data_IF_464236458114
#
_entry.id   IF_464236458114
#
_cell.length_a   1.000
_cell.length_b   1.000
_cell.length_c   1.000
_cell.angle_alpha   90.00
_cell.angle_beta   90.00
_cell.angle_gamma   90.00
#
_symmetry.space_group_name_H-M   'P 1'
#
loop_
_entity.id
_entity.type
_entity.pdbx_description
1 polymer ?
#
# COMPACT_ATOMS: atom_id res chain seq x y z
N UNK A 1 13.32 -2.25 6.41
CA UNK A 1 13.88 -0.85 7.26
C UNK A 1 12.33 -1.29 8.54
N UNK A 2 13.00 -0.95 9.71
CA UNK A 2 12.42 -1.36 10.72
C UNK A 2 10.85 -0.25 10.79
N UNK A 3 10.07 -0.26 11.09
CA UNK A 3 8.95 0.72 10.73
C UNK A 3 8.93 1.89 11.79
N UNK A 4 8.07 3.18 11.76
CA UNK A 4 8.46 4.00 12.20
C UNK A 4 9.28 4.23 13.48
N UNK A 5 10.78 4.35 12.10
CA UNK A 5 12.04 4.25 12.80
C UNK A 5 12.58 5.39 11.97
N UNK A 6 13.18 6.31 12.52
CA UNK A 6 14.00 7.75 11.77
C UNK A 6 15.37 7.19 11.39
N UNK A 7 16.03 7.24 10.32
CA UNK A 7 17.16 7.12 9.44
C UNK A 7 17.66 8.06 9.06
N UNK A 8 19.13 8.06 9.32
CA UNK A 8 19.48 9.56 8.71
C UNK A 8 20.94 8.89 7.71
N UNK A 9 20.17 9.45 6.41
CA UNK A 9 21.49 8.75 5.23
C UNK A 9 22.54 10.09 4.70
N UNK A 10 23.72 9.48 4.78
CA UNK A 10 24.81 10.27 4.10
C UNK A 10 25.32 9.77 2.98
N UNK A 11 25.83 10.55 2.12
CA UNK A 11 26.78 10.46 0.84
C UNK A 11 27.97 10.87 0.92
N UNK A 12 28.89 9.86 -0.03
CA UNK A 12 29.86 10.70 -0.52
C UNK A 12 30.38 10.15 -1.63
N UNK A 13 31.53 10.85 -2.81
CA UNK A 13 31.96 11.00 -3.79
C UNK A 13 33.18 9.91 -3.66
N UNK A 14 33.44 9.16 -4.19
CA UNK A 14 34.92 8.46 -4.38
C UNK A 14 35.70 8.47 -5.65
N UNK A 15 36.54 9.21 -5.68
CA UNK A 15 37.54 9.08 -7.10
C UNK A 15 38.45 8.70 -7.23
N UNK A 16 39.63 8.95 -8.00
CA UNK A 16 41.15 8.27 -8.10
C UNK A 16 41.72 8.53 -7.28
N UNK A 17 41.44 9.42 -6.95
CA UNK A 17 42.49 10.38 -5.87
C UNK A 17 42.03 10.12 -4.55
N UNK A 18 40.89 9.81 -4.01
CA UNK A 18 40.29 8.91 -2.81
C UNK A 18 38.44 9.54 -2.49
N UNK A 19 38.37 8.92 -1.63
CA UNK A 19 37.22 9.39 -0.59
C UNK A 19 37.06 11.04 -0.33
N UNK A 20 35.81 11.44 -0.68
CA UNK A 20 35.14 12.92 -0.90
C UNK A 20 35.09 13.05 0.74
N UNK A 21 35.02 14.33 1.04
CA UNK A 21 33.80 14.83 2.07
C UNK A 21 32.44 13.94 2.20
N UNK A 22 31.89 13.42 3.75
CA UNK A 22 30.67 12.97 3.75
C UNK A 22 29.59 14.27 3.80
N UNK A 23 28.41 14.05 2.97
CA UNK A 23 27.33 15.05 2.70
C UNK A 23 26.88 15.31 4.06
N UNK A 24 26.11 16.49 4.19
CA UNK A 24 25.08 16.23 5.65
C UNK A 24 24.06 15.50 5.62
N UNK A 25 23.39 15.09 6.65
CA UNK A 25 22.74 14.29 6.63
C UNK A 25 21.22 14.57 6.68
N UNK A 26 20.59 13.81 5.24
CA UNK A 26 19.55 13.77 5.14
C UNK A 26 18.51 13.00 6.38
N UNK A 27 17.66 13.22 6.81
CA UNK A 27 16.58 12.53 7.86
C UNK A 27 15.29 11.77 6.89
N UNK A 28 14.83 10.77 7.36
CA UNK A 28 13.82 10.12 7.20
C UNK A 28 13.46 9.04 7.63
N UNK A 29 12.03 9.14 7.95
CA UNK A 29 10.84 8.58 8.88
C UNK A 29 10.27 6.96 8.16
N UNK A 30 10.85 6.14 8.12
CA UNK A 30 9.50 5.37 7.87
C UNK A 30 8.65 4.68 8.50
N UNK A 31 7.15 4.81 7.71
CA UNK A 31 5.78 4.47 7.97
C UNK A 31 5.77 3.06 8.78
N UNK A 32 4.45 2.84 8.93
CA UNK A 32 4.17 1.37 9.33
C UNK A 32 4.03 0.76 7.93
N UNK A 33 4.13 -0.83 7.89
CA UNK A 33 4.22 -1.37 6.79
C UNK A 33 2.53 -1.07 5.91
N UNK A 34 2.48 -1.53 4.97
CA UNK A 34 1.20 -1.40 4.18
C UNK A 34 0.23 -2.80 4.50
N UNK A 35 -1.03 -2.13 4.80
CA UNK A 35 -2.27 -3.16 4.60
C UNK A 35 -2.69 -3.36 4.12
N UNK A 36 -2.35 -4.91 3.49
CA UNK A 36 -3.68 -5.35 2.27
C UNK A 36 -5.16 -5.06 2.43
N UNK A 37 -5.93 -4.41 2.02
CA UNK A 37 -7.31 -5.00 2.60
C UNK A 37 -8.37 -6.43 1.58
N UNK A 38 -8.47 -7.03 2.66
CA UNK A 38 -9.53 -8.02 1.95
C UNK A 38 -11.05 -7.49 1.79
N UNK A 39 -11.13 -8.53 0.63
CA UNK A 39 -12.75 -8.07 0.05
C UNK A 39 -13.53 -9.28 0.01
N UNK A 40 -14.49 -8.78 0.66
CA UNK A 40 -15.97 -10.01 0.83
C UNK A 40 -16.95 -9.83 0.10
N UNK A 41 -17.50 -10.64 -0.95
CA UNK A 41 -19.08 -10.99 -1.53
C UNK A 41 -19.28 -11.73 -0.76
N UNK A 42 -21.15 -10.98 0.28
CA UNK A 42 -21.80 -11.52 0.64
C UNK A 42 -22.57 -12.93 -0.21
N UNK A 43 -22.58 -12.59 -1.39
CA UNK A 43 -23.40 -13.23 -2.54
C UNK A 43 -22.48 -14.09 -2.74
N UNK A 44 -21.40 -14.89 -2.67
CA UNK A 44 -20.01 -15.52 -3.12
C UNK A 44 -19.57 -15.33 -4.65
N UNK A 45 -19.59 -16.66 -5.45
CA UNK A 45 -18.78 -16.20 -6.69
C UNK A 45 -19.98 -16.55 -7.88
N UNK A 46 -21.50 -16.79 -7.25
CA UNK A 46 -22.43 -17.14 -8.15
C UNK A 46 -23.51 -16.98 -7.25
N UNK A 47 -24.85 -15.83 -8.05
CA UNK A 47 -25.65 -15.57 -7.78
C UNK A 47 -26.99 -16.17 -8.62
N UNK A 48 -27.76 -16.87 -7.98
CA UNK A 48 -28.67 -17.13 -8.87
C UNK A 48 -30.11 -16.46 -8.99
N UNK A 49 -30.60 -15.85 -10.09
CA UNK A 49 -31.47 -15.01 -10.05
C UNK A 49 -32.41 -15.30 -11.15
N UNK A 50 -33.53 -15.19 -10.67
CA UNK A 50 -34.88 -14.76 -11.58
C UNK A 50 -34.94 -13.84 -12.81
N UNK A 51 -35.35 -14.00 -14.33
CA UNK A 51 -35.65 -12.98 -14.73
C UNK A 51 -36.69 -12.04 -14.47
N UNK A 52 -36.17 -10.42 -14.71
CA UNK A 52 -36.31 -9.65 -14.36
C UNK A 52 -36.91 -9.21 -13.31
N UNK A 53 -36.05 -9.63 -11.85
CA UNK A 53 -35.95 -9.63 -10.70
C UNK A 53 -34.67 -8.76 -10.70
N UNK A 54 -34.83 -7.13 -9.84
CA UNK A 54 -33.58 -7.12 -9.64
C UNK A 54 -32.80 -7.60 -8.82
N UNK A 55 -31.45 -7.23 -7.94
CA UNK A 55 -30.46 -7.86 -7.72
C UNK A 55 -29.59 -6.77 -7.10
N UNK A 56 -29.10 -6.91 -5.92
CA UNK A 56 -27.97 -6.49 -5.46
C UNK A 56 -26.95 -7.35 -4.85
N UNK A 57 -25.17 -6.47 -5.23
CA UNK A 57 -24.21 -7.23 -4.74
C UNK A 57 -23.12 -6.53 -3.95
N UNK A 58 -23.62 -6.88 -2.32
CA UNK A 58 -22.59 -6.24 -1.70
C UNK A 58 -21.30 -6.51 -1.58
N UNK A 59 -20.21 -5.60 -1.20
CA UNK A 59 -19.00 -5.49 -1.26
C UNK A 59 -18.79 -5.37 -0.10
N UNK A 60 -18.13 -6.68 1.23
CA UNK A 60 -17.76 -5.58 2.10
C UNK A 60 -16.03 -5.71 2.24
N UNK A 61 -15.36 -4.40 2.37
CA UNK A 61 -13.52 -3.95 2.11
C UNK A 61 -13.08 -3.79 3.93
N UNK A 62 -12.39 -4.59 4.27
CA UNK A 62 -11.58 -4.06 5.55
C UNK A 62 -10.86 -3.17 5.03
N UNK A 63 -10.34 -2.29 6.45
CA UNK A 63 -9.49 -0.78 5.97
C UNK A 63 -7.88 -1.43 5.51
N UNK A 64 -7.69 -1.03 4.35
CA UNK A 64 -6.48 -0.62 3.84
C UNK A 64 -5.28 0.40 4.22
N UNK A 65 -4.15 0.29 4.18
CA UNK A 65 -3.13 1.77 4.23
C UNK A 65 -2.35 0.98 3.13
N UNK A 66 -2.49 2.45 2.14
CA UNK A 66 -3.61 3.42 1.85
C UNK A 66 -4.68 3.00 2.31
N UNK A 67 -6.05 3.49 2.06
CA UNK A 67 -6.74 3.78 2.26
C UNK A 67 -7.36 3.16 0.32
N UNK A 68 -7.83 1.98 0.67
CA UNK A 68 -8.23 1.23 -1.08
C UNK A 68 -9.78 2.41 -1.57
N UNK A 69 -9.27 1.91 -3.24
CA UNK A 69 -10.12 2.44 -3.63
C UNK A 69 -11.12 1.26 -4.84
N UNK A 70 -12.65 0.93 -4.23
CA UNK A 70 -13.61 0.23 -4.38
C UNK A 70 -14.05 0.46 -6.08
N UNK A 71 -14.15 -0.63 -7.00
CA UNK A 71 -14.59 -0.11 -8.53
C UNK A 71 -15.28 -1.70 -9.05
N UNK A 72 -16.49 -1.80 -9.24
CA UNK A 72 -16.95 -3.01 -10.09
C UNK A 72 -17.00 -3.23 -11.87
N UNK A 73 -16.57 -4.18 -12.23
CA UNK A 73 -15.80 -3.91 -13.94
C UNK A 73 -16.60 -4.81 -14.06
N UNK A 74 -17.40 -4.59 -15.58
CA UNK A 74 -18.42 -5.03 -16.36
C UNK A 74 -17.45 -5.87 -17.64
#
# INVERSE_FOLDING_TARGET
>A
LRPNTQYFIRLRANDKLGPGRLSNPVSLNTHKPAARPQLFIQEGDTLHVPPLTPFRISCNVTRGDPAPRISWFT
#
